data_IF_673185203602
#
_entry.id   IF_673185203602
#
_cell.length_a   1.000
_cell.length_b   1.000
_cell.length_c   1.000
_cell.angle_alpha   90.00
_cell.angle_beta   90.00
_cell.angle_gamma   90.00
#
_symmetry.space_group_name_H-M   'P 1'
#
loop_
_entity.id
_entity.type
_entity.pdbx_description
1 polymer ?
#
# COMPACT_ATOMS: atom_id res chain seq x y z
N UNK A 1 39.55 4.79 45.32
CA UNK A 1 38.84 3.60 44.84
C UNK A 1 38.03 3.87 44.27
N UNK A 2 37.47 3.13 42.87
CA UNK A 2 36.36 3.26 42.32
C UNK A 2 35.31 2.57 42.91
N UNK A 3 34.04 2.29 43.27
CA UNK A 3 33.03 1.65 44.17
C UNK A 3 32.95 0.39 43.12
N UNK A 4 33.62 -0.40 43.64
CA UNK A 4 33.14 -1.95 43.84
C UNK A 4 31.61 -1.91 42.86
N UNK A 5 31.32 -2.59 41.31
CA UNK A 5 30.11 -2.69 40.60
C UNK A 5 29.73 -3.34 41.95
N UNK A 6 28.12 -3.73 42.17
CA UNK A 6 27.61 -4.73 43.18
C UNK A 6 27.32 -5.72 42.33
N UNK A 7 26.97 -7.18 41.94
CA UNK A 7 27.02 -8.33 41.39
C UNK A 7 25.36 -8.26 41.14
N UNK A 8 24.34 -7.50 42.13
CA UNK A 8 23.28 -7.70 41.50
C UNK A 8 22.77 -6.70 40.57
N UNK A 9 24.09 -6.03 39.59
CA UNK A 9 23.40 -5.02 38.17
C UNK A 9 24.22 -6.12 36.84
N UNK A 10 24.56 -7.38 37.02
CA UNK A 10 24.53 -7.66 35.79
C UNK A 10 23.80 -8.47 35.22
N UNK A 11 22.47 -8.61 35.94
CA UNK A 11 21.51 -8.76 35.07
C UNK A 11 20.39 -7.89 35.20
N UNK A 12 20.85 -6.77 35.01
CA UNK A 12 19.61 -5.86 34.20
C UNK A 12 20.18 -5.26 32.97
N UNK A 13 19.27 -4.39 32.36
CA UNK A 13 19.78 -3.32 31.30
C UNK A 13 19.31 -1.99 32.02
N UNK A 14 19.97 -0.62 31.49
CA UNK A 14 19.00 0.38 32.04
C UNK A 14 18.19 0.81 30.63
N UNK A 15 17.52 1.54 30.56
CA UNK A 15 16.76 2.35 29.84
C UNK A 15 17.25 2.61 28.23
N UNK A 16 18.42 3.12 28.36
CA UNK A 16 19.19 3.58 27.04
C UNK A 16 19.89 1.87 26.39
N UNK A 17 19.83 1.33 27.28
CA UNK A 17 20.55 -0.33 26.60
C UNK A 17 18.88 -0.52 25.88
N UNK A 18 18.09 -0.79 26.77
CA UNK A 18 16.65 -1.53 26.51
C UNK A 18 16.36 -0.99 25.16
N UNK A 19 16.37 0.67 25.21
CA UNK A 19 15.85 1.10 23.45
C UNK A 19 16.75 0.86 22.91
N UNK A 20 18.23 0.99 23.00
CA UNK A 20 18.81 0.69 22.06
C UNK A 20 19.44 -0.91 21.72
N UNK A 21 19.27 -2.15 22.24
CA UNK A 21 19.01 -3.53 21.92
C UNK A 21 17.36 -3.62 21.32
N UNK A 22 16.32 -2.98 21.77
CA UNK A 22 14.75 -3.23 20.90
C UNK A 22 14.77 -2.21 19.72
N UNK A 23 15.61 -1.53 19.38
CA UNK A 23 15.31 -0.35 18.73
C UNK A 23 14.55 0.10 18.55
N UNK A 24 14.20 1.08 20.02
CA UNK A 24 12.57 1.04 20.17
C UNK A 24 13.31 3.26 20.61
N UNK A 25 11.67 3.83 20.86
CA UNK A 25 11.87 5.15 21.10
C UNK A 25 11.08 4.96 22.95
N UNK A 26 11.48 6.17 22.98
CA UNK A 26 11.50 6.38 25.03
C UNK A 26 9.26 6.05 25.20
N UNK A 27 8.33 6.70 24.27
CA UNK A 27 7.20 6.64 23.99
C UNK A 27 6.94 5.12 24.18
N UNK A 28 7.76 3.78 23.33
CA UNK A 28 7.49 2.67 23.40
C UNK A 28 8.12 1.95 24.37
N UNK A 29 8.76 2.90 24.63
CA UNK A 29 9.58 1.76 26.19
C UNK A 29 8.13 1.77 27.31
N UNK A 30 8.05 3.38 27.55
CA UNK A 30 6.40 3.94 28.26
C UNK A 30 5.83 2.88 28.25
N UNK A 31 5.29 2.64 26.86
CA UNK A 31 4.02 1.73 26.44
C UNK A 31 4.40 0.46 27.30
N UNK A 32 5.49 -0.13 26.87
CA UNK A 32 5.53 -1.84 27.05
C UNK A 32 5.85 -1.52 28.43
N UNK A 33 6.15 -0.66 29.23
CA UNK A 33 5.62 -0.69 31.20
C UNK A 33 4.80 -1.26 31.03
N UNK A 34 3.46 -0.06 30.88
CA UNK A 34 2.41 0.20 31.28
C UNK A 34 1.74 -1.04 30.46
N UNK A 35 1.52 -1.61 29.81
CA UNK A 35 0.98 -2.71 29.27
C UNK A 35 1.35 -3.95 30.25
N UNK A 36 2.59 -3.58 30.93
CA UNK A 36 2.63 -5.20 31.46
C UNK A 36 4.45 -5.44 30.92
N UNK A 37 4.55 -5.63 29.38
CA UNK A 37 5.28 -6.42 28.57
C UNK A 37 7.07 -6.31 29.00
N UNK A 38 6.95 -4.82 29.69
CA UNK A 38 8.54 -5.17 30.39
C UNK A 38 8.31 -4.40 32.10
N UNK A 39 9.15 -5.27 32.62
CA UNK A 39 8.26 -5.05 34.38
C UNK A 39 9.79 -3.80 34.60
N UNK A 40 9.75 -2.75 34.74
CA UNK A 40 10.26 -1.52 35.54
C UNK A 40 11.18 -1.90 36.90
N UNK A 41 11.86 -2.08 37.17
CA UNK A 41 11.86 -2.66 38.44
C UNK A 41 13.35 -0.94 39.27
N UNK A 42 12.77 -0.89 40.19
CA UNK A 42 13.32 0.00 41.49
C UNK A 42 14.29 -0.24 41.91
N UNK A 43 16.03 -0.70 41.99
CA UNK A 43 16.47 -1.29 43.03
C UNK A 43 16.91 -0.51 44.41
N UNK A 44 17.12 -0.74 45.32
CA UNK A 44 16.77 0.14 46.89
C UNK A 44 18.24 0.75 46.37
N UNK A 45 17.63 2.15 47.14
CA UNK A 45 18.84 3.39 46.94
C UNK A 45 18.93 4.46 45.54
N UNK A 46 18.51 3.68 44.65
CA UNK A 46 18.45 4.34 43.36
C UNK A 46 17.11 4.72 43.11
N UNK A 47 17.34 6.05 42.11
CA UNK A 47 15.99 6.55 41.64
C UNK A 47 15.81 6.36 40.37
N UNK A 48 16.73 5.70 39.50
CA UNK A 48 16.75 5.25 38.06
C UNK A 48 16.11 3.67 37.79
N UNK A 49 14.81 3.34 37.14
CA UNK A 49 14.60 2.03 37.24
C UNK A 49 15.41 1.36 35.76
N UNK A 50 15.31 0.20 36.14
CA UNK A 50 16.48 -0.93 35.15
C UNK A 50 15.48 -2.25 34.90
N UNK A 51 15.85 -3.18 33.72
CA UNK A 51 14.71 -4.03 33.49
C UNK A 51 15.95 -5.28 33.24
N UNK A 52 14.87 -6.39 33.57
CA UNK A 52 16.03 -7.23 33.78
C UNK A 52 16.20 -7.73 32.34
N UNK A 53 17.80 -8.63 32.41
CA UNK A 53 18.11 -8.46 30.92
C UNK A 53 17.01 -9.95 30.18
N UNK A 54 17.04 -10.90 30.58
CA UNK A 54 16.08 -11.91 30.59
C UNK A 54 14.84 -11.16 29.98
N UNK A 55 13.75 -10.67 29.98
CA UNK A 55 12.55 -10.28 29.91
C UNK A 55 13.11 -9.40 28.12
N UNK A 56 14.29 -8.44 28.43
CA UNK A 56 14.40 -7.87 27.64
C UNK A 56 15.41 -8.58 25.98
N UNK A 57 15.70 -9.13 26.38
CA UNK A 57 16.56 -10.08 25.51
C UNK A 57 15.68 -11.37 24.76
N UNK A 58 14.51 -11.91 25.45
CA UNK A 58 13.29 -12.45 24.93
C UNK A 58 12.75 -11.84 24.58
N UNK A 59 12.36 -10.34 24.49
CA UNK A 59 11.44 -9.39 23.78
C UNK A 59 12.02 -9.15 22.27
N UNK A 60 13.10 -9.00 22.55
CA UNK A 60 14.19 -8.46 21.55
C UNK A 60 14.10 -10.14 20.19
N UNK A 61 14.72 -11.35 20.80
CA UNK A 61 14.00 -12.29 20.15
C UNK A 61 12.89 -12.35 19.14
N UNK A 62 11.77 -11.98 20.35
CA UNK A 62 10.38 -11.77 19.18
C UNK A 62 10.02 -11.02 18.39
N UNK A 63 11.06 -10.18 18.58
CA UNK A 63 10.73 -8.54 17.80
C UNK A 63 11.66 -9.35 16.35
N UNK A 64 12.68 -9.47 16.55
CA UNK A 64 13.59 -10.04 15.60
C UNK A 64 12.82 -10.82 14.80
N UNK A 65 12.59 -12.43 15.68
CA UNK A 65 11.88 -13.20 15.10
C UNK A 65 10.66 -12.92 14.00
N UNK A 66 9.43 -11.61 14.31
CA UNK A 66 8.60 -10.84 14.01
C UNK A 66 9.01 -10.09 12.62
N UNK A 67 10.37 -9.65 12.60
CA UNK A 67 10.87 -8.71 11.34
C UNK A 67 11.48 -9.51 10.57
N UNK A 68 12.23 -10.72 10.87
CA UNK A 68 12.77 -11.88 9.95
C UNK A 68 11.38 -12.33 9.07
N UNK A 69 10.20 -12.70 9.94
CA UNK A 69 9.32 -13.27 9.41
C UNK A 69 8.43 -12.04 8.33
N UNK A 70 8.25 -10.97 8.81
CA UNK A 70 7.82 -9.68 7.64
C UNK A 70 8.78 -9.63 6.66
N UNK A 71 10.06 -9.97 6.71
CA UNK A 71 11.32 -9.76 5.63
C UNK A 71 10.39 -11.35 4.83
N UNK A 72 10.04 -12.06 5.16
CA UNK A 72 10.11 -13.26 4.38
C UNK A 72 8.55 -13.56 4.18
N UNK A 73 7.64 -13.05 3.98
CA UNK A 73 6.24 -13.12 3.53
C UNK A 73 6.33 -12.97 2.18
N UNK A 74 5.91 -14.28 1.47
CA UNK A 74 6.30 -14.48 -0.05
C UNK A 74 4.61 -13.60 -0.64
N UNK A 75 4.91 -13.09 -1.53
CA UNK A 75 3.65 -12.38 -1.71
C UNK A 75 4.29 -11.90 -3.18
N UNK A 76 3.12 -12.38 -4.26
CA UNK A 76 2.60 -12.62 -5.39
C UNK A 76 1.57 -11.03 -6.23
N UNK A 77 2.28 -10.35 -6.97
CA UNK A 77 1.15 -8.75 -7.32
C UNK A 77 1.61 -9.85 -8.94
N UNK A 78 0.11 -10.39 -9.30
CA UNK A 78 -0.70 -11.07 -10.57
C UNK A 78 -1.78 -10.17 -11.13
N UNK A 79 -1.98 -10.70 -12.38
CA UNK A 79 -3.17 -10.07 -13.12
C UNK A 79 -4.05 -11.33 -12.39
N UNK A 80 -5.31 -10.97 -12.08
CA UNK A 80 -6.66 -10.78 -12.84
C UNK A 80 -6.96 -11.83 -13.78
N UNK A 81 -7.46 -13.45 -13.75
CA UNK A 81 -7.36 -13.57 -15.35
C UNK A 81 -8.51 -14.80 -15.14
N UNK A 82 -9.06 -14.95 -13.92
CA UNK A 82 -10.67 -15.93 -14.27
C UNK A 82 -11.63 -15.07 -13.22
N UNK A 83 -12.96 -15.84 -13.24
CA UNK A 83 -14.23 -15.50 -12.89
C UNK A 83 -14.24 -15.35 -11.14
N UNK A 84 -13.31 -16.40 -10.77
CA UNK A 84 -13.18 -16.89 -9.64
C UNK A 84 -12.02 -15.59 -8.35
N UNK A 85 -11.38 -15.51 -9.31
CA UNK A 85 -10.43 -14.44 -8.81
C UNK A 85 -10.81 -13.11 -8.59
N UNK A 86 -11.28 -12.59 -9.60
CA UNK A 86 -12.41 -11.46 -9.62
C UNK A 86 -13.35 -11.56 -8.79
N UNK A 87 -14.07 -12.44 -8.65
CA UNK A 87 -14.93 -12.65 -7.24
C UNK A 87 -14.31 -12.44 -6.13
N UNK A 88 -13.18 -13.13 -5.32
CA UNK A 88 -12.70 -12.47 -4.75
C UNK A 88 -11.74 -11.19 -4.43
N UNK A 89 -11.67 -10.61 -5.36
CA UNK A 89 -11.40 -9.25 -5.23
C UNK A 89 -12.72 -8.48 -5.31
N UNK A 90 -13.86 -8.98 -5.76
CA UNK A 90 -15.52 -8.48 -5.63
C UNK A 90 -15.65 -8.49 -3.71
N UNK A 91 -15.52 -9.63 -3.28
CA UNK A 91 -15.90 -9.52 -2.03
C UNK A 91 -15.18 -8.88 -1.37
N UNK A 92 -13.48 -8.56 -1.36
CA UNK A 92 -12.87 -7.67 -0.48
C UNK A 92 -13.05 -6.18 -0.99
N UNK A 93 -13.69 -5.87 -1.84
CA UNK A 93 -13.76 -4.67 -2.40
C UNK A 93 -15.90 -4.13 -1.75
N UNK A 94 -16.42 -5.32 -1.25
CA UNK A 94 -17.34 -5.16 -0.52
C UNK A 94 -17.30 -4.88 0.57
N UNK A 95 -16.44 -5.82 1.15
CA UNK A 95 -16.02 -5.63 2.61
C UNK A 95 -15.39 -4.60 3.29
N UNK A 96 -14.54 -3.37 2.33
CA UNK A 96 -13.80 -2.74 2.53
C UNK A 96 -14.85 -1.26 2.32
N UNK A 97 -15.99 -1.50 0.98
CA UNK A 97 -16.21 0.01 0.81
C UNK A 97 -17.98 -0.20 0.71
N UNK A 98 -18.39 -1.29 1.29
CA UNK A 98 -20.09 -1.45 1.37
C UNK A 98 -20.53 -0.93 0.27
N UNK A 99 -19.84 -0.41 -1.44
CA UNK A 99 -20.34 0.30 -2.18
C UNK A 99 -19.88 -0.92 -3.52
N UNK A 100 -20.46 -0.94 -4.06
CA UNK A 100 -20.39 -2.27 -5.43
C UNK A 100 -21.28 -2.52 -5.67
N UNK A 101 -22.33 -2.64 -6.46
CA UNK A 101 -23.22 -2.92 -7.45
C UNK A 101 -22.90 -4.02 -9.19
N UNK A 102 -21.59 -3.45 -9.17
CA UNK A 102 -21.21 -3.95 -10.40
C UNK A 102 -20.93 -5.72 -9.73
N UNK A 103 -21.88 -6.49 -11.06
CA UNK A 103 -21.28 -7.95 -10.76
C UNK A 103 -19.98 -8.15 -11.19
N UNK A 104 -19.47 -9.65 -10.87
CA UNK A 104 -18.18 -10.16 -11.25
C UNK A 104 -18.53 -9.93 -13.17
N UNK A 105 -19.69 -10.50 -13.68
CA UNK A 105 -19.79 -10.12 -15.12
C UNK A 105 -19.43 -9.05 -16.09
N UNK A 106 -19.85 -7.94 -14.87
CA UNK A 106 -19.22 -6.50 -15.44
C UNK A 106 -17.89 -6.56 -15.24
N UNK A 107 -17.35 -6.48 -13.76
CA UNK A 107 -16.19 -6.51 -14.17
C UNK A 107 -15.18 -6.89 -15.29
N UNK A 108 -15.40 -8.52 -15.46
CA UNK A 108 -15.14 -9.34 -16.20
C UNK A 108 -15.48 -8.48 -18.08
N UNK A 109 -16.05 -7.71 -18.16
CA UNK A 109 -16.72 -7.23 -19.15
C UNK A 109 -15.20 -6.19 -19.32
N UNK A 110 -14.74 -5.31 -18.33
CA UNK A 110 -13.55 -4.64 -17.93
C UNK A 110 -12.62 -4.91 -18.34
N UNK A 111 -12.33 -6.14 -17.70
CA UNK A 111 -11.02 -6.93 -17.61
C UNK A 111 -10.35 -7.90 -18.90
N UNK A 112 -11.89 -8.33 -20.09
CA UNK A 112 -11.46 -8.87 -21.69
C UNK A 112 -11.29 -7.00 -22.29
N UNK A 113 -11.37 -5.77 -22.25
CA UNK A 113 -11.57 -5.02 -22.91
C UNK A 113 -9.80 -4.70 -22.62
N UNK A 114 -8.96 -4.66 -21.34
CA UNK A 114 -7.60 -4.74 -20.88
C UNK A 114 -7.39 -5.61 -19.83
N UNK A 115 -6.92 -6.56 -20.39
CA UNK A 115 -6.27 -7.76 -19.22
C UNK A 115 -5.41 -7.03 -17.96
N UNK A 116 -4.73 -5.23 -17.74
CA UNK A 116 -3.80 -4.46 -16.75
C UNK A 116 -5.10 -3.99 -16.11
N UNK A 117 -6.36 -3.83 -15.84
CA UNK A 117 -7.14 -3.51 -15.62
C UNK A 117 -7.73 -3.70 -14.08
N UNK A 118 -7.53 -5.27 -13.78
CA UNK A 118 -7.28 -5.63 -12.35
C UNK A 118 -6.03 -6.55 -11.89
N UNK A 119 -5.63 -6.20 -11.28
CA UNK A 119 -4.65 -7.13 -10.53
C UNK A 119 -4.74 -7.18 -8.98
N UNK A 120 -4.26 -8.29 -8.63
CA UNK A 120 -4.43 -9.12 -7.02
C UNK A 120 -3.11 -9.02 -6.02
N UNK A 121 -2.90 -9.34 -5.46
CA UNK A 121 -1.85 -9.96 -4.44
C UNK A 121 -2.37 -10.84 -3.37
N UNK A 122 -1.22 -12.01 -3.83
CA UNK A 122 -1.63 -13.10 -3.53
C UNK A 122 -0.33 -13.25 -2.26
N UNK A 123 -1.23 -13.76 -0.89
CA UNK A 123 0.00 -14.25 0.23
C UNK A 123 0.42 -16.09 -0.19
N UNK A 124 1.59 -15.93 -0.59
CA UNK A 124 1.69 -16.82 -1.18
C UNK A 124 1.91 -18.22 0.25
N UNK A 125 2.14 -17.99 1.28
CA UNK A 125 2.18 -18.56 2.53
C UNK A 125 0.76 -19.36 3.03
N UNK A 126 -0.31 -18.17 3.01
CA UNK A 126 -1.51 -18.13 2.97
C UNK A 126 -2.26 -18.80 2.01
N UNK A 127 -1.44 -18.40 0.79
CA UNK A 127 -2.54 -19.33 -0.40
C UNK A 127 -3.75 -18.20 -0.62
N UNK A 128 -3.39 -17.18 -0.46
CA UNK A 128 -5.00 -16.63 -0.59
C UNK A 128 -4.67 -14.76 -1.10
N UNK A 129 -5.59 -14.63 -1.83
CA UNK A 129 -5.81 -12.74 -2.62
C UNK A 129 -5.91 -12.23 -1.01
N UNK A 130 -4.61 -11.57 -0.74
CA UNK A 130 -4.64 -10.54 0.61
C UNK A 130 -4.98 -9.18 0.15
N UNK A 131 -5.46 -8.67 -1.25
CA UNK A 131 -5.85 -7.40 -1.59
C UNK A 131 -5.56 -7.02 -3.00
N UNK A 132 -6.41 -6.33 -3.53
CA UNK A 132 -6.09 -5.92 -4.95
C UNK A 132 -6.26 -4.29 -5.47
N UNK A 133 -5.73 -4.34 -6.41
CA UNK A 133 -5.63 -3.26 -7.19
C UNK A 133 -6.91 -3.48 -8.55
N UNK A 134 -7.38 -1.86 -9.01
CA UNK A 134 -8.74 -1.75 -9.73
C UNK A 134 -7.71 -0.25 -10.23
N UNK A 135 -7.22 -0.31 -11.54
CA UNK A 135 -6.82 0.82 -12.46
C UNK A 135 -7.23 0.68 -13.88
N UNK A 136 -7.66 2.38 -14.02
CA UNK A 136 -8.83 2.07 -15.34
C UNK A 136 -8.19 2.76 -16.45
N UNK A 137 -7.50 2.23 -17.75
CA UNK A 137 -6.77 3.36 -18.79
C UNK A 137 -7.99 3.65 -19.29
N UNK A 138 -8.36 5.16 -19.15
CA UNK A 138 -9.46 6.03 -20.10
C UNK A 138 -8.31 6.21 -21.25
N UNK A 139 -9.23 6.37 -22.45
CA UNK A 139 -9.24 7.00 -23.37
C UNK A 139 -9.39 8.81 -23.58
N UNK A 140 -8.48 9.27 -24.39
CA UNK A 140 -8.09 10.89 -23.58
C UNK A 140 -9.80 11.30 -23.92
N UNK A 141 -9.54 12.59 -22.41
CA UNK A 141 -11.06 13.24 -22.48
C UNK A 141 -11.89 12.57 -21.52
N UNK A 142 -11.97 11.14 -21.65
CA UNK A 142 -12.93 9.94 -20.54
C UNK A 142 -12.95 10.79 -19.29
N UNK A 143 -11.79 10.88 -18.60
CA UNK A 143 -11.36 10.82 -16.96
C UNK A 143 -12.29 12.01 -16.22
N UNK A 144 -12.79 13.05 -17.08
CA UNK A 144 -13.49 14.33 -16.33
C UNK A 144 -15.19 13.90 -16.13
N UNK A 145 -15.33 13.10 -17.58
CA UNK A 145 -16.44 12.13 -17.15
C UNK A 145 -16.76 11.24 -15.79
N UNK A 146 -16.01 10.55 -15.87
CA UNK A 146 -15.77 9.61 -15.02
C UNK A 146 -16.26 10.10 -13.35
N UNK A 147 -15.00 11.23 -12.82
CA UNK A 147 -14.51 11.51 -12.06
C UNK A 147 -16.00 12.46 -11.82
N UNK A 148 -16.70 13.28 -12.69
CA UNK A 148 -17.75 13.45 -12.47
C UNK A 148 -19.37 13.14 -12.27
N UNK A 149 -19.36 11.78 -12.06
CA UNK A 149 -19.92 10.26 -11.67
C UNK A 149 -20.39 10.73 -10.31
N UNK A 150 -21.58 10.33 -9.56
CA UNK A 150 -21.85 10.03 -8.42
C UNK A 150 -21.73 8.38 -8.10
N UNK A 151 -21.45 8.12 -7.15
CA UNK A 151 -21.40 6.43 -6.76
C UNK A 151 -22.36 5.87 -6.76
N UNK A 152 -22.42 4.47 -7.19
CA UNK A 152 -20.82 4.02 -7.88
C UNK A 152 -21.14 4.62 -9.28
N UNK A 153 -19.74 4.94 -9.63
CA UNK A 153 -19.28 4.63 -10.94
C UNK A 153 -19.18 4.06 -11.48
N UNK A 154 -19.85 4.35 -12.71
CA UNK A 154 -20.02 3.17 -13.94
C UNK A 154 -18.61 3.62 -14.96
N UNK A 155 -18.22 2.78 -15.21
CA UNK A 155 -17.31 2.61 -16.44
C UNK A 155 -17.75 2.06 -17.46
N UNK A 156 -17.90 2.92 -18.90
CA UNK A 156 -18.53 1.80 -19.96
C UNK A 156 -17.49 1.27 -20.51
N UNK A 157 -17.19 -0.28 -20.89
CA UNK A 157 -15.79 -0.95 -21.61
C UNK A 157 -15.17 -0.24 -22.74
N UNK A 158 -16.09 0.48 -23.20
CA UNK A 158 -15.90 1.20 -24.81
C UNK A 158 -15.22 2.53 -24.30
N UNK A 159 -14.86 2.76 -23.32
CA UNK A 159 -13.91 4.01 -22.64
C UNK A 159 -12.91 3.72 -22.51
N UNK A 160 -12.32 2.21 -22.18
CA UNK A 160 -11.19 1.37 -21.91
C UNK A 160 -10.53 1.41 -22.85
N UNK A 161 -9.35 1.93 -23.27
CA UNK A 161 -8.35 1.71 -24.11
C UNK A 161 -7.26 0.33 -24.06
N UNK A 162 -7.12 -1.01 -24.53
CA UNK A 162 -6.87 -1.69 -24.57
C UNK A 162 -5.08 -1.11 -24.73
N UNK A 163 -4.37 -1.61 -23.36
CA UNK A 163 -2.60 -1.46 -23.27
C UNK A 163 -1.64 -2.59 -23.49
N UNK A 164 -2.60 -3.75 -24.41
CA UNK A 164 -1.62 -4.98 -24.20
C UNK A 164 -1.41 -4.68 -25.85
N UNK A 165 -1.90 -4.12 -27.17
CA UNK A 165 -1.90 -4.23 -28.33
C UNK A 165 -0.62 -2.55 -28.69
N UNK A 166 0.76 -3.40 -28.51
CA UNK A 166 2.00 -2.40 -29.05
C UNK A 166 1.93 -2.14 -30.22
N UNK A 167 1.41 -2.62 -31.11
CA UNK A 167 1.38 -2.23 -32.46
C UNK A 167 0.69 -1.29 -33.07
N UNK A 168 0.06 -0.41 -32.55
CA UNK A 168 -0.87 0.45 -32.95
C UNK A 168 0.79 2.28 -32.38
N UNK A 169 0.53 3.11 -33.33
CA UNK A 169 0.74 4.55 -32.85
C UNK A 169 0.68 4.93 -31.48
N UNK A 170 1.13 5.78 -30.94
CA UNK A 170 1.72 6.41 -29.61
C UNK A 170 0.43 6.56 -29.05
N UNK A 171 -0.06 5.70 -28.13
CA UNK A 171 -1.33 5.47 -27.13
C UNK A 171 -1.16 6.71 -25.98
N UNK A 172 -2.38 7.59 -26.34
CA UNK A 172 -2.41 8.65 -24.95
C UNK A 172 -3.72 8.34 -24.26
N UNK A 173 -3.49 8.55 -22.94
CA UNK A 173 -4.65 8.16 -22.26
C UNK A 173 -4.68 8.76 -20.95
N UNK A 174 -5.76 8.99 -20.05
CA UNK A 174 -5.90 8.89 -18.64
C UNK A 174 -5.95 7.96 -17.68
N UNK A 175 -5.30 7.69 -16.72
CA UNK A 175 -5.20 6.38 -15.84
C UNK A 175 -6.28 7.07 -14.51
N UNK A 176 -7.38 6.44 -14.41
CA UNK A 176 -8.49 6.19 -13.36
C UNK A 176 -8.54 5.25 -12.10
N UNK A 177 -7.38 5.15 -10.94
CA UNK A 177 -7.38 4.75 -10.04
C UNK A 177 -8.86 4.59 -9.21
N UNK A 178 -9.43 3.00 -9.68
CA UNK A 178 -10.84 3.10 -9.42
C UNK A 178 -10.97 2.70 -7.66
N UNK A 179 -10.13 1.78 -7.72
CA UNK A 179 -10.07 1.13 -6.27
C UNK A 179 -8.59 0.01 -6.07
N UNK A 180 -7.96 0.47 -4.82
CA UNK A 180 -7.56 -0.33 -4.08
C UNK A 180 -7.43 -0.84 -2.72
N UNK A 181 -6.97 -1.68 -2.02
CA UNK A 181 -7.58 -2.16 -1.03
C UNK A 181 -7.04 -3.57 -0.57
N UNK A 182 -6.65 -3.51 0.59
CA UNK A 182 -6.09 -4.90 1.67
C UNK A 182 -7.23 -5.38 2.48
N UNK A 183 -7.16 -6.81 2.07
CA UNK A 183 -8.62 -7.48 2.95
C UNK A 183 -8.51 -7.45 4.49
N UNK A 184 -9.75 -6.87 4.76
CA UNK A 184 -9.94 -6.44 6.21
C UNK A 184 -9.58 -7.91 7.15
N UNK A 185 -9.65 -8.00 8.50
CA UNK A 185 -8.97 -8.94 9.40
C UNK A 185 -7.15 -8.79 9.73
N UNK A 186 -6.50 -8.38 8.99
CA UNK A 186 -5.14 -8.05 8.81
C UNK A 186 -5.08 -7.27 9.91
N UNK A 187 -3.90 -7.50 10.54
CA UNK A 187 -3.28 -6.59 11.71
C UNK A 187 -2.69 -5.42 10.90
N UNK A 188 -2.52 -4.26 11.53
CA UNK A 188 -1.74 -2.91 11.01
C UNK A 188 -0.44 -3.40 10.37
N UNK A 189 -0.13 -4.26 10.91
CA UNK A 189 1.62 -4.21 10.17
C UNK A 189 1.10 -5.46 9.10
N UNK A 190 0.90 -6.04 8.54
CA UNK A 190 0.40 -6.88 7.90
C UNK A 190 -0.34 -5.92 6.35
N UNK A 191 -1.25 -4.98 6.77
CA UNK A 191 -2.00 -4.39 6.18
C UNK A 191 -1.39 -2.94 5.76
N UNK A 192 -0.16 -2.93 6.01
CA UNK A 192 0.94 -1.84 5.86
C UNK A 192 1.85 -2.56 4.82
N UNK A 193 2.37 -3.97 4.82
CA UNK A 193 3.03 -4.72 4.20
C UNK A 193 2.35 -4.71 2.76
N UNK A 194 1.17 -5.30 2.75
CA UNK A 194 0.36 -5.66 1.77
C UNK A 194 0.01 -4.60 0.75
N UNK A 195 -0.58 -3.48 1.73
CA UNK A 195 -0.71 -2.26 1.04
C UNK A 195 0.73 -1.47 0.20
N UNK A 196 2.17 -1.40 0.69
CA UNK A 196 3.33 -1.64 0.13
C UNK A 196 3.48 -2.31 -0.83
N UNK A 197 3.57 -3.48 -0.94
CA UNK A 197 3.24 -4.47 -2.29
C UNK A 197 2.17 -4.04 -3.32
N UNK A 198 1.27 -3.90 -2.85
CA UNK A 198 0.11 -3.59 -4.05
C UNK A 198 0.39 -2.33 -4.42
N UNK A 199 1.01 -1.25 -3.87
CA UNK A 199 1.49 0.05 -4.55
C UNK A 199 3.47 0.07 -5.27
N UNK A 200 3.74 -0.82 -4.69
CA UNK A 200 4.80 -1.24 -5.46
C UNK A 200 4.92 -1.84 -7.01
N UNK A 201 3.97 -3.10 -6.46
CA UNK A 201 3.14 -3.32 -8.08
C UNK A 201 2.41 -2.95 -9.06
N UNK A 202 1.56 -1.46 -8.63
CA UNK A 202 0.92 -0.55 -9.52
C UNK A 202 2.06 0.31 -10.32
N UNK A 203 2.96 0.71 -9.09
CA UNK A 203 3.98 1.70 -9.82
C UNK A 203 5.25 0.83 -10.82
N UNK A 204 5.04 -0.33 -10.85
CA UNK A 204 5.68 -0.94 -12.06
C UNK A 204 4.75 -1.56 -13.18
N UNK A 205 3.60 -1.34 -13.10
CA UNK A 205 2.62 -1.59 -14.83
C UNK A 205 3.09 -0.11 -14.91
N UNK A 206 2.50 1.10 -13.98
CA UNK A 206 2.72 2.00 -15.04
C UNK A 206 4.23 2.35 -15.91
N UNK A 207 5.50 1.77 -15.03
CA UNK A 207 6.66 2.34 -15.87
C UNK A 207 6.80 1.08 -17.24
N UNK A 208 6.22 -0.12 -16.75
CA UNK A 208 5.49 -0.99 -18.12
C UNK A 208 4.68 -0.42 -18.87
N UNK A 209 4.10 0.44 -18.67
CA UNK A 209 3.30 1.27 -19.92
C UNK A 209 4.13 1.67 -20.46
N UNK A 210 5.22 3.06 -19.91
CA UNK A 210 6.17 3.98 -20.37
C UNK A 210 6.69 2.96 -21.25
N UNK A 211 7.42 1.78 -21.00
CA UNK A 211 8.01 0.66 -22.11
C UNK A 211 7.44 0.18 -22.92
N UNK A 212 6.17 0.43 -23.29
CA UNK A 212 5.36 0.04 -24.44
C UNK A 212 5.00 1.48 -25.08
N UNK A 213 5.57 2.29 -24.91
CA UNK A 213 5.13 3.64 -25.48
C UNK A 213 4.00 4.71 -25.19
N UNK A 214 2.78 3.93 -24.36
CA UNK A 214 1.71 4.56 -23.72
C UNK A 214 2.12 5.90 -22.83
N UNK A 215 1.59 6.56 -23.08
CA UNK A 215 1.31 7.96 -22.75
C UNK A 215 0.06 8.57 -21.75
N UNK A 216 0.85 8.49 -20.71
CA UNK A 216 -0.55 9.00 -19.76
C UNK A 216 -0.32 10.63 -19.31
N UNK A 217 -1.36 10.94 -19.51
CA UNK A 217 -1.31 12.52 -19.54
C UNK A 217 -1.62 13.01 -17.97
N UNK A 218 -2.99 12.13 -17.16
CA UNK A 218 -3.24 12.19 -15.89
C UNK A 218 -3.46 10.68 -15.12
N UNK A 219 -3.03 10.41 -13.80
CA UNK A 219 -3.37 9.69 -12.64
C UNK A 219 -4.19 10.39 -11.82
N UNK A 220 -5.70 9.70 -11.57
CA UNK A 220 -6.68 10.66 -10.89
C UNK A 220 -7.42 9.67 -10.42
N UNK A 221 -7.52 9.58 -8.74
CA UNK A 221 -8.25 8.95 -7.79
C UNK A 221 -9.21 9.98 -6.85
N UNK A 222 -10.48 8.62 -6.64
CA UNK A 222 -11.20 9.28 -5.70
C UNK A 222 -11.37 8.55 -4.25
N UNK A 223 -11.19 9.42 -2.65
CA UNK A 223 -11.05 8.20 -1.86
C UNK A 223 -12.13 9.37 -0.60
N UNK A 224 -12.23 9.18 0.49
CA UNK A 224 -13.04 9.74 1.82
C UNK A 224 -12.02 8.62 2.90
N UNK A 225 -11.99 7.71 2.80
CA UNK A 225 -11.59 6.96 3.61
C UNK A 225 -9.64 7.57 4.28
N UNK A 226 -9.87 7.56 5.52
CA UNK A 226 -8.23 8.40 6.43
C UNK A 226 -7.80 7.54 5.67
N UNK A 227 -7.54 6.19 5.57
CA UNK A 227 -5.95 5.45 5.06
C UNK A 227 -5.51 5.80 3.48
N UNK A 228 -6.98 5.77 2.94
CA UNK A 228 -6.21 6.78 1.07
C UNK A 228 -6.26 7.90 1.14
N UNK A 229 -6.85 8.93 1.71
CA UNK A 229 -6.52 10.34 1.42
C UNK A 229 -4.84 10.45 2.21
N UNK A 230 -4.61 9.84 3.09
CA UNK A 230 -3.22 9.69 4.04
C UNK A 230 -2.29 9.13 2.34
N UNK A 231 -2.46 7.97 2.15
CA UNK A 231 -1.62 7.55 1.09
C UNK A 231 -2.10 8.48 -0.16
N UNK A 232 -3.02 8.85 -0.60
CA UNK A 232 -2.81 9.49 -1.70
C UNK A 232 -1.60 10.98 -2.06
N UNK A 233 -1.70 11.48 -0.07
CA UNK A 233 -1.05 12.32 -0.51
C UNK A 233 0.39 12.70 -0.22
N UNK A 234 0.71 10.90 0.54
CA UNK A 234 2.12 10.50 0.20
C UNK A 234 2.25 10.28 -0.47
N UNK A 235 1.81 9.58 -1.26
CA UNK A 235 2.17 9.09 -3.15
C UNK A 235 2.57 10.14 -3.41
N UNK A 236 2.04 11.92 -3.42
CA UNK A 236 2.55 13.36 -4.40
C UNK A 236 1.16 13.39 -5.21
N UNK A 237 -0.12 13.05 -4.65
CA UNK A 237 -1.11 12.92 -5.71
C UNK A 237 -1.64 15.01 -5.11
N UNK A 238 -1.84 15.80 -5.83
CA UNK A 238 -2.34 16.99 -5.68
C UNK A 238 -4.12 16.55 -5.42
N UNK A 239 -4.48 17.36 -4.52
CA UNK A 239 -6.95 17.29 -4.09
C UNK A 239 -6.63 18.66 -5.02
N UNK A 240 -7.52 18.05 -5.81
CA UNK A 240 -8.38 19.59 -6.16
C UNK A 240 -9.64 19.16 -5.70
N UNK A 241 -10.41 20.40 -6.16
CA UNK A 241 -11.76 20.14 -5.95
C UNK A 241 -12.99 19.36 -6.59
N UNK A 242 -13.79 18.95 -5.71
CA UNK A 242 -14.30 17.48 -6.59
C UNK A 242 -15.46 18.08 -7.26
N UNK A 243 -15.28 17.39 -8.07
CA UNK A 243 -16.56 17.16 -8.86
C UNK A 243 -17.83 16.69 -8.67
N UNK A 244 -17.87 16.15 -6.90
CA UNK A 244 -19.20 15.86 -6.37
C UNK A 244 -18.39 16.36 -5.24
N UNK A 245 -19.72 15.95 -4.39
CA UNK A 245 -19.59 15.95 -2.88
C UNK A 245 -19.13 15.22 -2.04
N UNK A 246 -19.38 13.86 -2.86
CA UNK A 246 -19.06 12.47 -2.25
C UNK A 246 -17.90 11.92 -1.44
N UNK A 247 -16.68 12.28 -2.64
CA UNK A 247 -15.56 11.96 -2.39
C UNK A 247 -14.50 12.96 -2.82
N UNK A 248 -13.44 12.89 -2.01
CA UNK A 248 -12.22 14.44 -2.55
C UNK A 248 -11.89 13.48 -3.31
N UNK A 249 -11.03 14.35 -4.72
CA UNK A 249 -10.60 14.28 -5.62
C UNK A 249 -9.13 13.99 -6.14
N UNK A 250 -8.28 13.24 -6.33
CA UNK A 250 -6.64 13.43 -6.41
C UNK A 250 -6.05 13.36 -7.33
N UNK A 251 -5.52 14.39 -8.26
CA UNK A 251 -4.77 13.88 -9.24
C UNK A 251 -3.29 13.91 -9.30
N UNK A 252 -2.23 13.18 -10.26
CA UNK A 252 -1.06 13.95 -10.92
C UNK A 252 -1.17 14.06 -11.98
N UNK A 253 -0.85 15.43 -12.24
CA UNK A 253 -0.36 15.79 -13.86
C UNK A 253 0.90 15.09 -14.69
N UNK A 254 0.71 13.92 -15.08
CA UNK A 254 2.27 13.57 -15.41
C UNK A 254 2.99 14.31 -15.88
N UNK A 255 2.76 15.79 -16.43
CA UNK A 255 3.59 16.14 -17.67
C UNK A 255 4.60 17.23 -16.67
N UNK A 256 3.95 17.74 -15.79
CA UNK A 256 4.54 18.61 -14.82
C UNK A 256 4.56 17.56 -13.35
N UNK A 257 4.72 16.44 -13.26
CA UNK A 257 5.57 16.00 -12.02
C UNK A 257 6.96 15.82 -12.31
N UNK A 258 7.08 16.00 -10.98
CA UNK A 258 8.49 15.40 -10.47
C UNK A 258 8.97 14.27 -9.41
N UNK A 259 7.65 13.86 -9.53
CA UNK A 259 7.71 12.44 -8.51
C UNK A 259 8.25 11.16 -8.88
N UNK A 260 9.31 10.87 -8.08
CA UNK A 260 10.31 9.82 -8.15
C UNK A 260 9.85 8.25 -9.02
N UNK A 261 8.58 7.85 -9.23
CA UNK A 261 8.19 7.34 -10.18
C UNK A 261 7.49 7.27 -11.35
N UNK A 262 7.00 8.98 -11.47
CA UNK A 262 6.71 9.52 -12.99
C UNK A 262 8.08 9.68 -13.44
N UNK A 263 8.61 10.00 -12.83
CA UNK A 263 10.47 10.22 -13.40
C UNK A 263 10.76 9.01 -14.24
N UNK A 264 10.94 7.75 -13.62
CA UNK A 264 11.35 6.69 -14.13
C UNK A 264 10.12 6.13 -15.27
N UNK A 265 8.59 6.30 -15.23
CA UNK A 265 7.72 6.25 -16.39
C UNK A 265 8.47 7.10 -17.54
N UNK A 266 8.74 8.46 -17.30
CA UNK A 266 8.83 9.49 -18.50
C UNK A 266 10.37 8.66 -19.25
N UNK A 267 11.64 8.07 -18.50
CA UNK A 267 12.39 7.82 -19.11
C UNK A 267 12.33 6.35 -19.55
N UNK A 268 11.29 5.37 -19.19
CA UNK A 268 10.89 4.45 -19.76
C UNK A 268 9.82 4.73 -21.29
N UNK A 269 9.62 5.72 -20.95
CA UNK A 269 8.01 6.22 -22.68
C UNK A 269 9.37 6.78 -23.09
N UNK A 270 10.19 7.48 -23.37
CA UNK A 270 11.47 8.24 -24.18
C UNK A 270 12.19 6.48 -25.13
N UNK A 271 12.51 5.84 -23.84
CA UNK A 271 12.92 4.32 -24.22
C UNK A 271 11.95 4.00 -25.31
N UNK A 272 10.83 3.78 -25.00
CA UNK A 272 9.75 2.88 -25.76
C UNK A 272 9.68 3.48 -27.29
N UNK A 273 9.78 4.84 -27.05
CA UNK A 273 8.86 5.69 -28.40
C UNK A 273 10.70 5.79 -29.59
N UNK A 274 11.95 5.27 -29.07
CA UNK A 274 12.82 5.53 -29.85
C UNK A 274 12.95 4.15 -30.46
#
# INVERSE_FOLDING_TARGET
MPPKRSPLYSDFYTAAQVKKILGITDGMLYNYVNNGTLERVIPPGRKQGVYRKKDVDMLAAELQAFIIQRKNKSTKFARVTTEEEMRECQEISQELFGVGRDTVKERMKILSKNPDTYHMLIDEDLQQIVGYVAMIPLKTGKLAEVLSQQIPVRINPDDILDTTQSDQAPQKIDLYLHAMGVKPGFNLTDKRLYGSRLISGLVNIIIEMGKKGIEIETIAARSNMPDGVRLMKHAGFTEIEPLTPERRTFIIDVKTSGIPFILQYKRALAEGKS
#
